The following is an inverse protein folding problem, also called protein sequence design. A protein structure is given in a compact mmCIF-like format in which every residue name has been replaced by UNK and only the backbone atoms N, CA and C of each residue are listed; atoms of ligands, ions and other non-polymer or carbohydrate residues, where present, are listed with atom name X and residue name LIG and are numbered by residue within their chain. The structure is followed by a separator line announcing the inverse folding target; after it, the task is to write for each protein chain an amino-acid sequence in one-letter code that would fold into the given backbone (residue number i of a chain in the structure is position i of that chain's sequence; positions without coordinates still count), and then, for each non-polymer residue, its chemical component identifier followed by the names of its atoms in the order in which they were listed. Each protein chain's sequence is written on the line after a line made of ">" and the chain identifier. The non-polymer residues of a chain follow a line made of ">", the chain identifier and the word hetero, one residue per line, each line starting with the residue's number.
data_IF_389121411148
#
_entry.id   IF_389121411148
#
_cell.length_a   1.000
_cell.length_b   1.000
_cell.length_c   1.000
_cell.angle_alpha   90.00
_cell.angle_beta   90.00
_cell.angle_gamma   90.00
#
_symmetry.space_group_name_H-M   'P 1'
#
loop_
_entity.id
_entity.type
_entity.pdbx_description
1 polymer ?
#
# COMPACT_ATOMS: atom_id res chain seq x y z
N UNK A 1 -14.54 -0.45 -4.38
CA UNK A 1 -13.38 -1.91 -3.80
C UNK A 1 -14.28 -2.51 -2.98
N UNK A 2 -14.42 -3.80 -3.20
CA UNK A 2 -14.45 -5.15 -2.29
C UNK A 2 -13.17 -5.66 -1.79
N UNK A 3 -12.85 -6.00 -0.41
CA UNK A 3 -12.03 -6.63 -0.25
C UNK A 3 -12.16 -7.31 1.41
N UNK A 4 -11.69 -8.90 0.97
CA UNK A 4 -12.11 -9.52 2.37
C UNK A 4 -11.54 -9.02 4.04
N UNK A 5 -11.88 -9.04 4.88
CA UNK A 5 -11.54 -8.22 6.21
C UNK A 5 -10.46 -9.52 6.92
N UNK A 6 -10.25 -10.49 6.77
CA UNK A 6 -9.35 -11.55 7.00
C UNK A 6 -7.68 -11.46 6.16
N UNK A 7 -6.89 -11.88 6.72
CA UNK A 7 -5.61 -12.32 6.03
C UNK A 7 -5.56 -13.20 5.28
N UNK A 8 -6.35 -14.00 5.49
CA UNK A 8 -6.37 -14.97 4.34
C UNK A 8 -6.88 -15.02 2.49
N UNK A 9 -6.45 -14.76 2.33
CA UNK A 9 -7.07 -14.96 0.55
C UNK A 9 -8.01 -13.73 0.63
N UNK A 10 -7.96 -12.81 0.14
CA UNK A 10 -8.83 -12.08 -0.15
C UNK A 10 -8.80 -11.61 -1.93
N UNK A 11 -9.78 -11.61 -2.20
CA UNK A 11 -9.84 -10.69 -3.61
C UNK A 11 -11.11 -9.55 -3.05
N UNK A 12 -10.38 -8.65 -3.50
CA UNK A 12 -11.04 -7.49 -3.92
C UNK A 12 -11.34 -6.68 -4.66
N UNK A 13 -12.17 -5.92 -5.11
CA UNK A 13 -12.75 -5.58 -6.35
C UNK A 13 -11.84 -4.37 -6.97
N UNK A 14 -11.55 -4.02 -8.23
CA UNK A 14 -11.42 -2.69 -8.54
C UNK A 14 -12.26 -2.11 -9.79
N UNK A 15 -13.22 -1.54 -9.48
CA UNK A 15 -14.55 -1.19 -10.04
C UNK A 15 -14.72 -2.12 -10.89
N UNK A 16 -14.72 -3.20 -10.62
CA UNK A 16 -15.38 -4.64 -11.55
C UNK A 16 -16.07 -5.16 -10.56
N UNK A 17 -16.40 -7.11 -11.19
CA UNK A 17 -17.18 -7.47 -9.93
C UNK A 17 -15.93 -8.53 -9.61
N UNK A 18 -14.89 -7.92 -9.31
CA UNK A 18 -13.49 -8.61 -9.39
C UNK A 18 -13.14 -8.25 -7.57
N UNK A 19 -12.67 -9.80 -6.99
CA UNK A 19 -12.72 -9.36 -5.54
C UNK A 19 -11.13 -9.31 -5.18
N UNK A 20 -10.36 -8.18 -4.73
CA UNK A 20 -9.12 -8.68 -4.56
C UNK A 20 -8.30 -9.59 -3.30
N UNK A 21 -7.26 -9.99 -3.50
CA UNK A 21 -6.83 -10.11 -2.32
C UNK A 21 -6.07 -10.07 -1.24
N UNK A 22 -5.98 -8.84 -1.56
CA UNK A 22 -5.72 -7.83 -0.47
C UNK A 22 -4.96 -6.22 -1.19
N UNK A 23 -5.94 -5.25 0.12
CA UNK A 23 -6.21 -4.18 0.16
C UNK A 23 -5.31 -3.27 0.65
N UNK A 24 -4.37 -2.58 0.38
CA UNK A 24 -3.38 -1.96 0.93
C UNK A 24 -4.19 0.00 0.87
N UNK A 25 -4.20 0.38 2.17
CA UNK A 25 -4.45 1.53 2.36
C UNK A 25 -3.46 2.65 2.90
N UNK A 26 -2.90 3.28 2.31
CA UNK A 26 -2.10 4.47 2.43
C UNK A 26 -0.42 3.69 2.04
N UNK A 27 0.17 4.61 1.66
CA UNK A 27 1.51 4.75 1.09
C UNK A 27 2.89 4.89 1.73
N UNK A 28 2.61 4.98 2.81
CA UNK A 28 3.58 5.36 3.92
C UNK A 28 4.90 4.22 4.11
N UNK A 29 5.91 4.20 4.72
CA UNK A 29 6.78 3.19 5.05
C UNK A 29 5.88 1.89 5.20
N UNK A 30 4.88 2.03 6.09
CA UNK A 30 4.40 0.82 6.54
C UNK A 30 3.65 0.16 5.30
N UNK A 31 3.00 1.08 4.72
CA UNK A 31 2.35 0.68 3.76
C UNK A 31 3.05 -0.75 2.27
N UNK A 32 3.94 0.92 1.98
CA UNK A 32 5.12 0.01 0.81
C UNK A 32 5.59 -1.37 1.55
N UNK A 33 6.17 -1.36 3.14
CA UNK A 33 6.23 -2.78 3.83
C UNK A 33 5.36 -3.86 3.67
N UNK A 34 4.17 -3.26 3.72
CA UNK A 34 3.19 -4.58 3.86
C UNK A 34 2.74 -5.16 2.09
N UNK A 35 3.12 -4.26 1.30
CA UNK A 35 3.26 -4.46 -0.34
C UNK A 35 4.10 -5.35 -0.66
N UNK A 36 5.18 -5.11 -0.14
CA UNK A 36 6.56 -5.85 -0.41
C UNK A 36 5.87 -7.49 -0.05
N UNK A 37 5.55 -7.63 1.12
CA UNK A 37 5.51 -8.93 1.57
C UNK A 37 4.46 -9.67 0.95
N UNK A 38 3.26 -8.83 1.09
CA UNK A 38 2.11 -9.62 -0.06
C UNK A 38 2.40 -9.58 -0.88
N UNK A 39 3.17 -9.09 -1.73
CA UNK A 39 3.23 -9.62 -3.37
C UNK A 39 3.96 -10.62 -3.09
N UNK A 40 5.19 -10.93 -2.72
CA UNK A 40 6.23 -11.76 -2.37
C UNK A 40 5.26 -13.17 -2.12
N UNK A 41 4.27 -12.99 -1.44
CA UNK A 41 3.50 -14.27 -0.98
C UNK A 41 2.47 -14.44 -2.30
N UNK A 42 2.74 -13.83 -3.23
CA UNK A 42 1.79 -14.37 -4.51
C UNK A 42 0.15 -13.98 -3.99
N UNK A 43 -0.04 -12.41 -3.15
CA UNK A 43 -1.51 -12.10 -2.91
C UNK A 43 -1.52 -11.11 -3.95
N UNK A 44 -0.98 -10.64 -4.86
CA UNK A 44 -1.77 -9.56 -5.55
C UNK A 44 -2.28 -8.33 -5.30
N UNK A 45 -1.07 -7.87 -3.97
CA UNK A 45 -1.54 -6.81 -3.41
C UNK A 45 -1.86 -5.65 -4.39
N UNK A 46 -3.31 -4.98 -3.82
CA UNK A 46 -3.39 -3.23 -4.72
C UNK A 46 -3.18 -2.49 -3.54
N UNK A 47 -2.95 -1.37 -3.73
CA UNK A 47 -2.74 0.04 -3.15
C UNK A 47 -2.89 1.30 -3.53
N UNK A 48 -3.78 1.63 -2.77
CA UNK A 48 -4.38 3.19 -2.57
C UNK A 48 -3.55 4.24 -1.58
N UNK A 49 -2.88 4.68 -2.71
CA UNK A 49 -1.22 6.04 -2.05
C UNK A 49 -2.32 6.90 -0.93
N UNK A 50 -3.30 7.37 -0.88
CA UNK A 50 -3.79 8.91 -0.22
C UNK A 50 -3.61 9.84 -0.95
N UNK A 51 -4.17 11.03 -0.48
CA UNK A 51 -3.04 12.05 -1.12
C UNK A 51 -2.54 12.77 -1.22
N UNK A 52 -1.26 12.41 -0.28
CA UNK A 52 -0.22 12.55 -0.40
C UNK A 52 0.76 11.22 -0.64
N UNK A 53 0.71 10.72 -1.71
CA UNK A 53 2.05 9.68 -1.75
C UNK A 53 3.10 9.45 -1.30
N UNK A 54 3.46 8.68 -0.35
CA UNK A 54 4.92 8.12 0.27
C UNK A 54 4.25 8.64 1.56
N UNK A 55 3.80 9.81 1.55
CA UNK A 55 3.32 9.74 3.31
C UNK A 55 3.94 11.38 4.14
N UNK A 56 4.34 10.75 5.17
CA UNK A 56 4.69 12.37 6.44
C UNK A 56 6.27 12.38 5.91
N UNK A 57 6.81 11.24 5.25
CA UNK A 57 8.35 10.99 4.85
C UNK A 57 8.41 12.16 4.26
N UNK A 58 7.50 12.17 3.14
CA UNK A 58 7.78 13.50 1.76
C UNK A 58 8.09 14.59 1.84
N UNK A 59 7.28 14.98 3.33
CA UNK A 59 7.91 16.24 3.98
C UNK A 59 8.56 16.62 4.56
N UNK A 60 9.60 15.52 5.33
CA UNK A 60 10.83 15.79 5.89
C UNK A 60 11.95 15.87 5.06
N UNK A 61 13.27 16.45 4.96
CA UNK A 61 14.30 16.48 4.74
C UNK A 61 15.22 15.16 4.94
N UNK A 62 15.62 14.95 5.65
CA UNK A 62 16.34 13.86 6.22
C UNK A 62 15.82 12.60 6.58
N UNK A 63 15.77 11.15 6.26
CA UNK A 63 15.46 10.65 7.50
C UNK A 63 16.96 9.59 8.03
N UNK A 64 16.98 9.63 9.09
CA UNK A 64 18.61 8.97 9.68
C UNK A 64 18.04 7.70 10.48
N UNK A 65 16.94 7.30 10.75
CA UNK A 65 16.57 6.69 11.68
C UNK A 65 16.13 5.07 11.07
N UNK A 66 16.41 5.10 9.90
CA UNK A 66 15.39 3.56 8.85
C UNK A 66 16.67 3.19 8.72
N UNK A 67 16.94 1.47 9.39
CA UNK A 67 17.79 0.70 8.95
C UNK A 67 18.14 0.97 7.34
N UNK A 68 19.33 0.32 7.17
CA UNK A 68 20.03 0.48 5.74
C UNK A 68 20.59 1.52 4.98
N UNK A 69 20.54 2.92 5.90
CA UNK A 69 21.15 4.00 4.95
C UNK A 69 21.59 4.81 6.38
N UNK A 70 23.61 4.23 6.59
CA UNK A 70 24.30 4.39 7.50
C UNK A 70 24.18 6.53 7.52
N UNK A 71 24.43 6.64 6.61
CA UNK A 71 24.51 8.45 6.45
C UNK A 71 23.12 8.97 6.31
N UNK A 72 21.89 8.40 6.73
CA UNK A 72 20.79 9.39 6.18
C UNK A 72 20.00 9.12 4.73
N UNK A 73 18.84 9.46 4.66
CA UNK A 73 18.77 9.37 3.16
C UNK A 73 17.17 10.48 3.23
N UNK A 74 17.13 11.26 2.20
CA UNK A 74 16.07 12.24 1.61
C UNK A 74 14.73 10.96 1.60
N UNK A 75 13.48 11.80 2.24
CA UNK A 75 12.51 11.14 2.66
C UNK A 75 11.82 10.72 2.06
N UNK A 76 11.82 11.71 0.40
CA UNK A 76 10.99 11.45 -0.93
C UNK A 76 11.79 10.97 -1.76
N UNK A 77 13.23 10.76 -1.72
CA UNK A 77 14.11 9.24 -2.22
C UNK A 77 14.16 8.14 -1.57
N UNK A 78 13.68 8.08 -0.51
CA UNK A 78 13.31 7.21 0.24
C UNK A 78 11.74 6.03 -0.01
N UNK A 79 11.15 6.98 -0.05
CA UNK A 79 9.94 6.79 -0.33
C UNK A 79 9.71 6.25 -2.38
N UNK A 80 10.40 6.85 -2.76
CA UNK A 80 10.31 6.51 -4.32
C UNK A 80 11.07 4.87 -4.34
N UNK A 81 12.13 4.85 -3.66
CA UNK A 81 13.17 3.35 -3.57
C UNK A 81 11.41 2.61 -3.37
N UNK A 82 10.84 2.44 -2.26
CA UNK A 82 9.61 1.68 -1.32
C UNK A 82 8.78 1.13 -2.71
N UNK A 83 8.15 2.45 -3.37
CA UNK A 83 7.67 2.05 -4.57
C UNK A 83 7.96 1.79 -4.96
N UNK A 84 9.51 1.68 -5.72
CA UNK A 84 9.69 1.16 -6.51
C UNK A 84 10.02 -0.34 -6.29
N UNK A 85 10.30 -0.87 -4.98
CA UNK A 85 10.51 -2.23 -4.82
C UNK A 85 9.61 -3.05 -4.27
N UNK A 86 8.27 -2.04 -4.19
CA UNK A 86 6.60 -2.85 -4.26
C UNK A 86 6.10 -2.99 -5.13
N UNK A 87 6.33 -2.28 -6.63
CA UNK A 87 6.05 -2.68 -7.75
C UNK A 87 7.08 -3.96 -9.19
N UNK A 88 8.08 -3.39 -7.90
CA UNK A 88 9.25 -4.67 -8.69
C UNK A 88 8.62 -6.14 -8.42
N UNK A 89 7.70 -6.29 -6.85
CA UNK A 89 7.01 -7.79 -6.64
C UNK A 89 5.92 -7.79 -7.42
N UNK A 90 5.15 -6.85 -7.92
CA UNK A 90 4.11 -7.14 -8.69
C UNK A 90 3.12 -6.10 -7.71
N UNK A 91 3.03 -4.99 -7.01
CA UNK A 91 1.84 -4.40 -6.10
C UNK A 91 1.50 -3.54 -7.29
N UNK A 92 -0.23 -3.51 -6.91
CA UNK A 92 -0.59 -2.44 -8.32
C UNK A 92 -0.99 -1.07 -7.11
N UNK A 93 -0.36 0.05 -7.63
CA UNK A 93 -0.55 1.18 -6.92
C UNK A 93 -1.55 2.12 -7.86
N UNK A 94 -2.47 2.27 -7.22
CA UNK A 94 -3.84 3.49 -7.50
C UNK A 94 -3.52 4.65 -6.63
N UNK A 95 -2.96 5.68 -7.63
CA UNK A 95 -3.26 7.06 -6.99
C UNK A 95 -4.38 7.17 -6.50
N UNK A 96 -5.00 7.67 -5.14
CA UNK A 96 -6.43 8.55 -4.80
C UNK A 96 -6.76 8.17 -3.45
N UNK A 97 -7.61 8.36 -3.08
CA UNK A 97 -7.87 8.71 -1.46
C UNK A 97 -9.13 7.63 -1.35
N UNK A 98 -9.20 6.63 -0.06
CA UNK A 98 -10.36 5.60 0.25
C UNK A 98 -11.00 6.80 1.08
N UNK A 99 -12.33 6.85 0.98
CA UNK A 99 -13.06 8.04 1.40
C UNK A 99 -14.05 7.08 2.66
N UNK A 100 -14.07 5.94 2.53
CA UNK A 100 -14.68 5.01 3.67
C UNK A 100 -14.74 3.43 3.56
N UNK A 101 -14.64 2.61 4.81
CA UNK A 101 -14.56 1.30 4.42
C UNK A 101 -15.35 0.63 5.22
N UNK A 102 -15.86 -0.48 4.98
CA UNK A 102 -17.33 -1.27 5.33
C UNK A 102 -16.36 -2.77 5.69
N UNK A 103 -16.48 -3.06 6.76
CA UNK A 103 -16.31 -4.51 7.45
C UNK A 103 -17.35 -4.97 7.99
N UNK A 104 -19.06 -5.01 7.60
CA UNK A 104 -19.49 -5.33 7.96
C UNK A 104 -20.05 -6.82 7.65
N UNK A 105 -19.45 -7.10 6.08
CA UNK A 105 -19.99 -7.98 5.91
C UNK A 105 -18.55 -9.20 5.85
N UNK A 106 -18.73 -10.00 5.36
CA UNK A 106 -17.94 -11.29 5.13
C UNK A 106 -16.35 -10.70 4.14
N UNK A 107 -17.07 -9.52 3.24
CA UNK A 107 -15.97 -9.24 2.35
C UNK A 107 -16.01 -7.63 2.50
N UNK A 108 -15.02 -6.95 2.78
CA UNK A 108 -15.01 -5.50 3.36
C UNK A 108 -14.88 -4.69 2.06
N UNK A 109 -15.20 -3.76 2.53
CA UNK A 109 -15.27 -3.03 1.37
C UNK A 109 -14.44 -1.69 1.42
N UNK A 110 -14.21 -0.55 0.28
CA UNK A 110 -13.84 0.31 0.53
C UNK A 110 -13.78 1.26 -0.62
N UNK A 111 -14.30 2.48 -0.42
CA UNK A 111 -14.60 3.50 -1.65
C UNK A 111 -13.51 4.62 -1.98
N UNK A 112 -13.39 4.75 -3.26
CA UNK A 112 -12.26 5.33 -3.51
C UNK A 112 -12.87 6.74 -4.07
#
# INVERSE_FOLDING_TARGET
>A
MLFRSTFASKKIMSNTNDILNCLIIGSGPAGYTAAIYAARANLSPVMVTGMQPGGQLTTTTDVENYPGYPKGVNGTVMMDDFKAQAERFGTKIITGQVTKVDFSGEIGRAHV
#
